data_IF_634959546554
#
_entry.id   IF_634959546554
#
_cell.length_a   1.000
_cell.length_b   1.000
_cell.length_c   1.000
_cell.angle_alpha   90.00
_cell.angle_beta   90.00
_cell.angle_gamma   90.00
#
_symmetry.space_group_name_H-M   'P 1'
#
loop_
_entity.id
_entity.type
_entity.pdbx_description
1 polymer ?
#
# COMPACT_ATOMS: atom_id res chain seq x y z
N UNK A 1 13.98 -3.48 -35.44
CA UNK A 1 13.88 -3.60 -34.18
C UNK A 1 12.79 -5.12 -34.45
N UNK A 2 13.14 -6.11 -33.89
CA UNK A 2 12.18 -7.10 -33.64
C UNK A 2 11.70 -7.37 -32.31
N UNK A 3 10.33 -7.80 -32.43
CA UNK A 3 9.48 -7.76 -31.01
C UNK A 3 9.75 -9.22 -30.59
N UNK A 4 9.91 -8.72 -28.79
CA UNK A 4 10.47 -10.06 -28.05
C UNK A 4 9.12 -10.27 -27.06
N UNK A 5 8.95 -11.57 -27.11
CA UNK A 5 7.85 -11.71 -25.85
C UNK A 5 8.57 -11.64 -24.65
N UNK A 6 8.42 -10.68 -23.61
CA UNK A 6 8.60 -11.06 -22.56
C UNK A 6 7.68 -11.23 -21.13
N UNK A 7 8.20 -11.72 -19.91
CA UNK A 7 7.12 -11.89 -19.00
C UNK A 7 7.29 -10.04 -18.32
N UNK A 8 5.92 -9.54 -18.16
CA UNK A 8 5.75 -8.09 -17.47
C UNK A 8 6.72 -8.15 -15.86
N UNK A 9 6.83 -9.39 -15.68
CA UNK A 9 7.36 -9.28 -13.97
C UNK A 9 9.06 -9.12 -13.76
N UNK A 10 10.09 -8.91 -15.09
CA UNK A 10 11.18 -9.41 -14.91
C UNK A 10 12.16 -9.69 -14.05
N UNK A 11 11.86 -10.89 -14.00
CA UNK A 11 12.37 -11.91 -13.02
C UNK A 11 14.15 -11.60 -13.01
N UNK A 12 15.28 -11.00 -13.84
CA UNK A 12 16.49 -10.95 -14.25
C UNK A 12 16.72 -9.65 -13.21
N UNK A 13 16.38 -9.10 -12.70
CA UNK A 13 16.65 -7.70 -11.79
C UNK A 13 16.21 -7.97 -10.31
N UNK A 14 15.17 -9.52 -9.76
CA UNK A 14 14.68 -9.36 -8.14
C UNK A 14 15.63 -10.27 -7.50
N UNK A 15 15.93 -9.35 -6.08
CA UNK A 15 16.14 -9.97 -5.06
C UNK A 15 15.70 -11.05 -4.31
N UNK A 16 16.00 -12.43 -4.11
CA UNK A 16 15.93 -13.03 -3.71
C UNK A 16 15.47 -12.92 -1.90
N UNK A 17 14.29 -12.93 -1.80
CA UNK A 17 13.79 -12.38 -0.33
C UNK A 17 14.23 -13.33 0.83
N UNK A 18 14.29 -14.64 0.19
CA UNK A 18 14.95 -15.16 1.77
C UNK A 18 16.57 -15.33 1.58
N UNK A 19 17.48 -14.82 1.07
CA UNK A 19 18.36 -14.30 0.82
C UNK A 19 19.15 -12.91 1.85
N UNK A 20 18.18 -12.16 1.90
CA UNK A 20 17.81 -10.67 2.40
C UNK A 20 17.75 -10.41 3.94
N UNK A 21 16.69 -11.60 4.56
CA UNK A 21 16.47 -11.26 5.48
C UNK A 21 17.28 -11.73 6.78
N UNK A 22 16.95 -10.82 7.66
CA UNK A 22 16.37 -9.71 8.04
C UNK A 22 16.47 -8.38 7.49
N UNK A 23 15.67 -7.80 6.62
CA UNK A 23 15.22 -6.76 5.59
C UNK A 23 15.68 -5.15 7.28
N UNK A 24 16.98 -4.78 6.22
CA UNK A 24 17.09 -3.22 6.81
C UNK A 24 16.33 -2.36 6.91
N UNK A 25 15.57 -2.29 5.74
CA UNK A 25 13.75 -1.59 5.46
C UNK A 25 12.82 -2.28 4.54
N UNK A 26 11.73 -1.80 4.31
CA UNK A 26 10.67 -2.31 3.59
C UNK A 26 10.76 -2.09 2.12
N UNK A 27 10.86 -3.16 1.21
CA UNK A 27 10.86 -2.63 -0.39
C UNK A 27 10.07 -1.89 -0.68
N UNK A 28 8.95 -1.92 -0.45
CA UNK A 28 7.60 -0.86 -0.88
C UNK A 28 6.57 -0.59 0.54
N UNK A 29 6.58 0.74 0.71
CA UNK A 29 5.52 1.21 1.64
C UNK A 29 4.61 1.91 0.97
N UNK A 30 3.26 1.69 1.68
CA UNK A 30 1.94 2.49 0.84
C UNK A 30 1.54 2.94 1.85
N UNK A 31 1.02 4.70 1.75
CA UNK A 31 0.85 5.62 2.79
C UNK A 31 -0.19 5.71 2.09
N UNK A 32 -1.43 5.88 2.84
CA UNK A 32 -2.89 6.86 2.35
C UNK A 32 -2.60 7.77 3.41
N UNK A 33 -2.88 9.22 2.59
CA UNK A 33 -3.35 10.03 3.77
C UNK A 33 -4.70 10.25 4.35
N UNK A 34 -5.65 9.73 3.91
CA UNK A 34 -7.03 9.88 4.71
C UNK A 34 -7.29 8.23 4.60
N UNK A 35 -7.97 7.98 5.10
CA UNK A 35 -8.99 6.22 4.81
C UNK A 35 -10.23 6.60 4.26
N UNK A 36 -10.76 7.61 4.43
CA UNK A 36 -11.57 8.04 3.52
C UNK A 36 -11.95 8.06 1.80
N UNK A 37 -13.30 7.33 1.64
CA UNK A 37 -13.59 7.01 0.11
C UNK A 37 -15.04 7.36 0.16
N UNK A 38 -15.37 8.15 -1.10
CA UNK A 38 -16.44 8.36 -1.51
C UNK A 38 -17.58 7.23 -2.23
N UNK A 39 -16.83 5.94 -2.30
CA UNK A 39 -17.36 4.69 -3.10
C UNK A 39 -17.70 3.90 -2.45
N UNK A 40 -18.25 3.03 -2.80
CA UNK A 40 -19.48 2.22 -1.85
C UNK A 40 -19.18 0.82 -2.84
N UNK A 41 -17.68 -0.07 -2.79
CA UNK A 41 -17.98 -0.75 -3.68
C UNK A 41 -17.99 -2.21 -2.78
N UNK A 42 -18.62 -3.22 -3.82
CA UNK A 42 -18.82 -4.11 -3.00
C UNK A 42 -18.25 -4.80 -2.87
N UNK A 43 -16.54 -5.32 -2.75
CA UNK A 43 -15.90 -5.79 -2.51
C UNK A 43 -15.05 -5.33 -1.20
N UNK A 44 -15.66 -3.82 -1.00
CA UNK A 44 -14.56 -3.21 -0.54
C UNK A 44 -15.18 -2.96 1.60
N UNK A 45 -14.41 -3.70 2.27
CA UNK A 45 -15.31 -3.99 3.82
C UNK A 45 -15.75 -2.60 4.33
N UNK A 46 -14.98 -1.42 4.07
CA UNK A 46 -15.02 -0.20 4.41
C UNK A 46 -16.79 0.55 3.26
N UNK A 47 -17.05 -0.53 2.85
CA UNK A 47 -18.35 0.42 1.63
C UNK A 47 -19.48 -0.27 2.44
N UNK A 48 -19.30 -1.25 3.29
CA UNK A 48 -20.74 -1.72 4.26
C UNK A 48 -21.09 -1.11 5.42
N UNK A 49 -21.66 -0.60 5.98
CA UNK A 49 -22.22 0.38 6.45
C UNK A 49 -22.35 -0.71 8.00
N UNK A 50 -23.32 -1.42 7.75
CA UNK A 50 -23.25 -2.71 8.79
C UNK A 50 -21.71 -3.77 9.60
N UNK A 51 -20.85 -3.87 8.76
CA UNK A 51 -19.67 -4.18 8.77
C UNK A 51 -18.93 -3.11 9.87
N UNK A 52 -19.12 -1.49 9.53
CA UNK A 52 -18.26 -0.75 9.72
C UNK A 52 -18.94 -0.58 11.31
N UNK A 53 -20.16 -0.62 11.66
CA UNK A 53 -20.83 -0.52 13.01
C UNK A 53 -20.37 -1.40 13.88
N UNK A 54 -20.49 -2.61 13.14
CA UNK A 54 -19.81 -3.96 14.26
C UNK A 54 -18.47 -4.27 14.55
N UNK A 55 -17.55 -2.73 13.66
CA UNK A 55 -16.29 -2.80 14.13
C UNK A 55 -15.71 -1.85 14.92
N UNK A 56 -14.49 -1.56 15.70
CA UNK A 56 -13.93 -0.61 16.03
C UNK A 56 -13.37 0.30 15.03
N UNK A 57 -13.75 0.60 13.78
CA UNK A 57 -12.43 0.76 12.77
C UNK A 57 -12.96 2.56 12.43
N UNK A 58 -12.40 3.27 12.54
CA UNK A 58 -12.30 4.50 12.72
C UNK A 58 -12.29 5.27 11.24
N UNK A 59 -12.44 5.89 10.56
CA UNK A 59 -11.62 7.12 9.03
C UNK A 59 -10.54 8.39 10.11
N UNK A 60 -9.71 8.35 9.83
CA UNK A 60 -8.60 9.05 9.71
C UNK A 60 -8.43 9.45 8.71
N UNK A 61 -7.58 10.92 8.85
CA UNK A 61 -6.51 11.46 8.38
C UNK A 61 -5.41 11.61 9.19
N UNK A 62 -4.23 11.42 8.07
CA UNK A 62 -2.78 11.55 8.75
C UNK A 62 -2.64 12.84 8.85
N UNK A 63 -1.82 12.93 10.28
CA UNK A 63 -1.29 14.12 10.59
C UNK A 63 0.00 14.63 9.77
N UNK A 64 -0.41 16.09 9.72
CA UNK A 64 0.02 16.58 8.68
C UNK A 64 2.07 16.66 9.54
N UNK A 65 2.01 16.60 10.59
CA UNK A 65 3.41 17.05 11.12
C UNK A 65 4.38 15.50 10.82
N UNK A 66 3.62 14.55 11.31
CA UNK A 66 3.93 13.11 10.33
C UNK A 66 3.79 12.65 9.02
N UNK A 67 3.05 13.14 8.46
CA UNK A 67 3.18 13.22 7.17
C UNK A 67 4.55 14.53 6.14
N UNK A 68 4.92 15.40 7.01
CA UNK A 68 6.19 15.81 6.69
C UNK A 68 7.86 14.90 7.07
N UNK A 69 7.35 14.56 8.13
CA UNK A 69 8.32 13.64 8.35
C UNK A 69 8.84 12.27 7.48
N UNK A 70 7.27 11.66 6.98
CA UNK A 70 7.69 10.73 5.80
C UNK A 70 8.10 10.89 4.20
N UNK A 71 7.89 12.69 4.19
CA UNK A 71 8.21 13.02 3.13
C UNK A 71 9.83 13.15 3.00
N UNK A 72 10.25 13.94 3.98
CA UNK A 72 11.72 14.07 4.12
C UNK A 72 12.37 12.78 4.38
N UNK A 73 11.70 11.35 4.70
CA UNK A 73 12.67 10.21 4.83
C UNK A 73 12.98 9.71 3.37
N UNK A 74 12.74 10.46 2.12
CA UNK A 74 13.07 9.75 1.09
C UNK A 74 13.85 11.06 -0.25
#
# INVERSE_FOLDING_TARGET
MKAEIRSKLNPERRTRLDEVIPLRMPFLLYVDPSSACDFKCRFCPTGHRDLLRASEYKRNVLDFALFEKLDIMF
#
